data_IF_983007856214
#
_entry.id   IF_983007856214
#
_cell.length_a   1.000
_cell.length_b   1.000
_cell.length_c   1.000
_cell.angle_alpha   90.00
_cell.angle_beta   90.00
_cell.angle_gamma   90.00
#
_symmetry.space_group_name_H-M   'P 1'
#
loop_
_entity.id
_entity.type
_entity.pdbx_description
1 polymer ?
#
# COMPACT_ATOMS: atom_id res chain seq x y z
N UNK A 1 -15.10 11.32 -19.96
CA UNK A 1 -15.49 12.11 -19.57
C UNK A 1 -15.46 12.20 -17.61
N UNK A 2 -15.40 13.33 -17.19
CA UNK A 2 -15.07 13.39 -15.88
C UNK A 2 -16.25 13.83 -15.20
N UNK A 3 -17.36 12.88 -14.30
CA UNK A 3 -18.44 13.64 -13.83
C UNK A 3 -18.27 13.85 -11.77
N UNK A 4 -19.15 14.50 -11.39
CA UNK A 4 -19.30 14.48 -10.38
C UNK A 4 -20.81 14.49 -9.89
N UNK A 5 -21.32 13.56 -9.33
CA UNK A 5 -22.53 13.74 -9.02
C UNK A 5 -23.41 13.39 -10.45
N UNK A 6 -24.30 14.25 -10.82
CA UNK A 6 -25.10 14.21 -12.37
C UNK A 6 -24.03 14.79 -13.17
N UNK A 7 -23.09 15.99 -12.87
CA UNK A 7 -22.41 17.07 -13.36
C UNK A 7 -21.29 16.84 -14.09
N UNK A 8 -21.29 16.88 -15.18
CA UNK A 8 -19.96 16.34 -15.94
C UNK A 8 -19.36 17.92 -15.75
N UNK A 9 -17.58 17.80 -15.44
CA UNK A 9 -16.84 18.56 -14.88
C UNK A 9 -15.57 18.94 -15.72
N UNK A 10 -15.82 18.94 -16.50
CA UNK A 10 -14.75 18.40 -17.73
C UNK A 10 -14.01 20.29 -17.91
N UNK A 11 -14.90 21.10 -18.35
CA UNK A 11 -14.83 22.08 -18.84
C UNK A 11 -14.49 23.23 -17.84
N UNK A 12 -14.96 22.98 -16.71
CA UNK A 12 -15.35 23.94 -15.01
C UNK A 12 -13.90 24.44 -15.10
N UNK A 13 -14.18 25.35 -14.25
CA UNK A 13 -12.67 25.98 -13.02
C UNK A 13 -12.80 25.23 -11.94
N UNK A 14 -12.04 25.01 -11.32
CA UNK A 14 -11.42 24.43 -10.44
C UNK A 14 -12.82 24.63 -8.58
N UNK A 15 -12.84 25.80 -9.13
CA UNK A 15 -13.79 26.63 -7.96
C UNK A 15 -15.05 26.02 -7.99
N UNK A 16 -15.76 25.85 -8.98
CA UNK A 16 -16.87 25.56 -9.69
C UNK A 16 -17.01 24.16 -9.35
N UNK A 17 -16.04 22.97 -9.31
CA UNK A 17 -16.37 21.49 -9.57
C UNK A 17 -16.38 21.27 -7.99
N UNK A 18 -16.73 21.93 -6.84
CA UNK A 18 -17.05 21.77 -5.92
C UNK A 18 -15.94 20.36 -4.88
N UNK A 19 -14.76 20.76 -5.27
CA UNK A 19 -13.83 19.60 -4.67
C UNK A 19 -12.83 20.55 -3.53
N UNK A 20 -12.47 20.00 -2.84
CA UNK A 20 -11.33 20.45 -1.38
C UNK A 20 -9.96 19.63 -1.80
N UNK A 21 -8.86 20.44 -2.17
CA UNK A 21 -7.75 19.66 -2.19
C UNK A 21 -6.49 19.71 -1.42
N UNK A 22 -5.74 18.58 -0.57
CA UNK A 22 -5.04 18.81 0.35
C UNK A 22 -3.42 18.75 -0.29
N UNK A 23 -2.53 19.49 -0.35
CA UNK A 23 -1.65 19.17 -0.80
C UNK A 23 -0.64 18.66 -0.40
N UNK A 24 0.49 18.38 -1.09
CA UNK A 24 1.97 17.33 -0.61
C UNK A 24 2.53 18.78 0.68
N UNK A 25 2.34 19.76 -0.08
CA UNK A 25 3.39 21.08 1.01
C UNK A 25 2.72 22.39 2.05
N UNK A 26 1.11 21.33 2.31
CA UNK A 26 0.63 22.42 2.96
C UNK A 26 -0.53 23.31 2.59
N UNK A 27 0.59 23.92 1.83
CA UNK A 27 0.04 25.53 1.28
C UNK A 27 -0.58 26.51 1.89
N UNK A 28 -0.64 26.49 3.13
CA UNK A 28 -0.47 27.50 4.22
C UNK A 28 -0.11 28.76 3.89
N UNK A 29 -0.94 29.59 4.00
CA UNK A 29 -0.88 31.19 3.95
C UNK A 29 0.04 31.72 5.59
N UNK A 30 1.29 31.77 4.99
CA UNK A 30 1.96 31.92 6.48
C UNK A 30 1.77 33.18 7.58
N UNK A 31 1.31 34.33 6.44
CA UNK A 31 0.93 35.52 6.94
C UNK A 31 -0.39 35.33 8.40
N UNK A 32 -1.33 34.20 7.71
CA UNK A 32 -2.36 34.63 8.41
C UNK A 32 -2.25 33.39 9.39
N UNK A 33 -3.17 33.56 10.37
CA UNK A 33 -3.62 32.67 11.46
C UNK A 33 -4.07 31.24 10.96
N UNK A 34 -4.01 30.16 11.71
CA UNK A 34 -5.34 29.05 11.82
C UNK A 34 -6.31 29.28 11.36
N UNK A 35 -7.21 29.77 12.26
CA UNK A 35 -8.43 30.59 11.73
C UNK A 35 -8.26 31.22 10.73
N UNK A 36 -7.90 32.09 10.46
CA UNK A 36 -7.72 32.76 8.99
C UNK A 36 -7.57 31.95 7.76
N UNK A 37 -6.46 30.99 7.59
CA UNK A 37 -6.41 30.07 6.78
C UNK A 37 -7.37 29.05 6.43
N UNK A 38 -8.58 28.72 7.42
CA UNK A 38 -9.56 28.18 7.62
C UNK A 38 -10.42 28.75 6.65
N UNK A 39 -10.64 29.60 7.30
CA UNK A 39 -11.98 30.61 7.38
C UNK A 39 -11.82 31.23 5.46
N UNK A 40 -10.47 31.67 4.84
CA UNK A 40 -10.45 32.09 4.07
C UNK A 40 -10.92 31.65 2.45
N UNK A 41 -11.34 30.70 2.42
CA UNK A 41 -12.09 30.11 1.25
C UNK A 41 -13.89 29.93 1.51
N UNK A 42 -14.22 30.61 2.92
CA UNK A 42 -15.75 30.72 2.88
C UNK A 42 -15.46 32.35 2.47
N UNK A 43 -14.88 33.32 3.16
CA UNK A 43 -15.23 34.27 3.54
C UNK A 43 -14.97 34.94 1.74
N UNK A 44 -14.14 34.32 0.61
CA UNK A 44 -14.29 34.21 -0.88
C UNK A 44 -15.75 34.43 -1.12
N UNK A 45 -16.05 33.31 -0.58
CA UNK A 45 -17.43 32.79 -1.22
C UNK A 45 -18.16 33.92 -0.17
N UNK A 46 -18.17 34.60 0.16
CA UNK A 46 -19.52 35.50 1.04
C UNK A 46 -20.25 34.80 1.75
N UNK A 47 -19.87 33.60 2.22
CA UNK A 47 -20.52 33.20 3.73
C UNK A 47 -20.60 34.34 4.89
N UNK A 48 -21.79 34.08 5.58
CA UNK A 48 -22.15 35.30 6.84
C UNK A 48 -20.86 34.71 7.39
N UNK A 49 -20.41 35.66 8.82
CA UNK A 49 -19.81 35.50 9.88
C UNK A 49 -19.94 34.14 10.66
N UNK A 50 -20.93 34.32 11.13
CA UNK A 50 -21.77 33.42 11.73
C UNK A 50 -21.13 31.93 11.52
N UNK A 51 -21.66 31.64 10.15
CA UNK A 51 -21.66 30.57 9.66
C UNK A 51 -20.19 30.02 9.77
N UNK A 52 -19.18 30.92 9.30
CA UNK A 52 -17.71 30.77 8.98
C UNK A 52 -17.25 30.27 10.17
N UNK A 53 -17.70 30.85 11.11
CA UNK A 53 -17.12 30.72 12.65
C UNK A 53 -17.73 29.33 13.06
N UNK A 54 -19.10 28.91 13.28
CA UNK A 54 -19.53 27.56 13.44
C UNK A 54 -18.76 26.29 12.53
N UNK A 55 -18.30 26.70 11.25
CA UNK A 55 -17.75 25.75 10.18
C UNK A 55 -16.24 25.76 10.90
N UNK A 56 -15.74 26.60 11.26
CA UNK A 56 -14.14 26.44 11.39
C UNK A 56 -14.11 26.15 12.77
N UNK A 57 -14.71 26.65 13.82
CA UNK A 57 -14.90 25.45 15.28
C UNK A 57 -15.37 24.13 15.26
N UNK A 58 -16.17 23.86 14.03
CA UNK A 58 -16.85 22.57 14.19
C UNK A 58 -15.42 21.50 13.46
N UNK A 59 -14.66 21.65 12.35
CA UNK A 59 -13.36 21.20 11.57
C UNK A 59 -12.41 21.37 12.84
N UNK A 60 -12.39 22.60 13.53
CA UNK A 60 -11.04 23.00 14.56
C UNK A 60 -11.94 21.19 15.65
N UNK A 61 -12.74 21.24 16.07
CA UNK A 61 -12.93 20.10 17.04
C UNK A 61 -12.62 18.90 16.45
N UNK A 62 -13.37 18.60 15.21
CA UNK A 62 -12.70 17.45 14.55
C UNK A 62 -11.24 16.84 14.75
N UNK A 63 -10.49 17.60 14.23
CA UNK A 63 -9.03 17.65 14.19
C UNK A 63 -8.47 17.72 14.88
N UNK A 64 -9.04 18.51 16.36
CA UNK A 64 -8.33 18.11 17.70
C UNK A 64 -7.00 19.66 17.42
N UNK A 65 -7.63 20.75 16.85
CA UNK A 65 -6.42 22.01 16.73
C UNK A 65 -7.31 22.84 17.14
N UNK A 66 -8.07 23.11 18.03
CA UNK A 66 -9.06 24.21 18.41
C UNK A 66 -8.53 25.40 19.46
N UNK A 67 -7.31 24.89 20.10
CA UNK A 67 -6.33 25.66 21.13
C UNK A 67 -5.61 26.58 20.01
N UNK A 68 -5.16 25.71 18.55
CA UNK A 68 -4.40 26.62 17.52
C UNK A 68 -5.10 27.49 16.70
N UNK A 69 -6.26 27.66 17.20
CA UNK A 69 -6.87 29.21 16.14
C UNK A 69 -6.12 30.22 15.88
N UNK A 70 -5.87 30.82 17.11
CA UNK A 70 -5.00 32.37 17.38
C UNK A 70 -3.69 32.15 16.59
N UNK A 71 -2.82 30.69 16.49
CA UNK A 71 -1.42 30.62 16.00
C UNK A 71 -0.99 31.04 14.59
N UNK A 72 -0.26 31.50 14.21
CA UNK A 72 0.52 31.09 12.59
C UNK A 72 1.29 30.07 12.55
N UNK A 73 1.16 29.60 11.46
CA UNK A 73 1.59 28.29 10.82
C UNK A 73 3.29 27.65 11.32
N UNK A 74 3.88 29.12 11.35
CA UNK A 74 5.17 29.22 11.95
C UNK A 74 5.05 28.82 13.38
N UNK A 75 4.31 29.14 14.44
CA UNK A 75 4.22 28.26 15.55
C UNK A 75 3.86 26.94 15.88
N UNK A 76 3.91 26.30 14.68
CA UNK A 76 2.96 24.60 15.03
C UNK A 76 4.01 23.92 14.33
N UNK A 77 3.71 22.48 14.71
CA UNK A 77 4.40 21.18 14.38
C UNK A 77 4.33 21.14 12.98
N UNK A 78 4.72 19.94 12.28
CA UNK A 78 4.35 19.45 10.77
C UNK A 78 3.19 18.88 10.86
N UNK A 79 2.81 17.97 11.48
CA UNK A 79 1.77 17.32 12.07
C UNK A 79 0.36 18.55 12.73
N UNK A 80 0.42 19.29 13.23
CA UNK A 80 -0.12 20.20 13.79
C UNK A 80 -0.58 21.34 12.16
N UNK A 81 0.83 21.43 11.30
CA UNK A 81 0.23 21.91 9.94
C UNK A 81 -0.44 21.47 8.85
N UNK A 82 -0.20 20.09 9.11
CA UNK A 82 -1.41 18.95 7.75
C UNK A 82 -2.45 19.01 8.32
N UNK A 83 -2.57 19.23 10.02
CA UNK A 83 -4.04 19.33 10.52
C UNK A 83 -5.20 20.32 9.96
N UNK A 84 -4.67 21.54 10.21
CA UNK A 84 -4.80 22.84 9.46
C UNK A 84 -4.98 22.80 8.11
N UNK A 85 -4.48 22.26 7.14
CA UNK A 85 -4.30 22.16 5.83
C UNK A 85 -5.88 21.01 5.57
N UNK A 86 -5.69 19.72 6.15
CA UNK A 86 -7.00 19.26 6.45
C UNK A 86 -7.93 19.76 6.80
N UNK A 87 -7.87 20.89 7.79
CA UNK A 87 -9.01 21.59 8.40
C UNK A 87 -9.59 22.99 7.13
N UNK A 88 -8.35 23.20 6.54
CA UNK A 88 -8.86 24.08 5.37
C UNK A 88 -10.16 23.84 3.95
N UNK A 89 -9.73 21.79 4.29
CA UNK A 89 -10.86 21.18 3.06
C UNK A 89 -11.89 20.78 3.50
N UNK A 90 -11.94 20.64 5.06
CA UNK A 90 -13.48 19.94 5.53
C UNK A 90 -14.05 20.97 5.88
N UNK A 91 -13.69 22.52 5.62
CA UNK A 91 -14.87 23.77 6.24
C UNK A 91 -15.51 23.83 5.33
N UNK A 92 -14.64 23.82 3.82
CA UNK A 92 -15.55 23.83 2.39
C UNK A 92 -17.24 22.90 2.29
N UNK A 93 -16.73 21.76 2.90
CA UNK A 93 -17.99 21.15 2.73
C UNK A 93 -18.19 20.28 1.46
N UNK A 94 -17.08 19.66 0.63
CA UNK A 94 -17.47 19.76 -0.86
C UNK A 94 -17.66 17.88 -0.95
N UNK A 95 -17.93 17.80 -2.44
CA UNK A 95 -18.75 16.44 -2.56
C UNK A 95 -17.59 15.64 -2.80
N UNK A 96 -15.95 15.92 -2.80
CA UNK A 96 -14.73 15.00 -2.72
C UNK A 96 -13.60 15.85 -2.47
N UNK A 97 -13.07 14.91 -1.61
CA UNK A 97 -11.62 15.43 -0.98
C UNK A 97 -11.02 14.67 -1.91
N UNK A 98 -9.74 15.63 -2.50
CA UNK A 98 -8.39 14.74 -3.19
C UNK A 98 -7.21 15.44 -2.01
N UNK A 99 -6.43 14.21 -1.68
CA UNK A 99 -5.26 14.09 -1.37
C UNK A 99 -4.06 13.99 -2.20
N UNK A 100 -3.17 14.59 -2.41
CA UNK A 100 -2.13 14.69 -3.13
C UNK A 100 -0.92 14.50 -1.90
N UNK A 101 0.07 12.96 -2.22
CA UNK A 101 0.84 13.04 -1.24
C UNK A 101 0.53 13.56 -0.13
N UNK A 102 0.05 13.95 1.23
CA UNK A 102 -0.67 14.44 2.13
C UNK A 102 0.50 13.97 3.50
N UNK A 103 1.23 13.12 3.31
CA UNK A 103 1.95 12.76 4.71
C UNK A 103 3.48 12.80 4.19
N UNK A 104 3.63 12.88 3.03
CA UNK A 104 4.93 12.66 2.20
C UNK A 104 6.30 13.28 3.06
N UNK A 105 5.75 14.95 3.65
CA UNK A 105 6.88 15.46 4.39
C UNK A 105 6.69 15.83 5.63
N UNK A 106 6.31 14.69 6.20
CA UNK A 106 6.36 14.15 7.90
C UNK A 106 7.48 12.84 7.88
N UNK A 107 7.84 13.23 9.41
CA UNK A 107 8.87 12.34 9.48
C UNK A 107 8.08 11.19 9.92
N UNK A 108 8.65 9.46 9.79
CA UNK A 108 7.92 8.05 9.61
C UNK A 108 6.74 8.10 11.25
N UNK A 109 7.22 8.67 12.45
CA UNK A 109 6.74 8.59 13.45
C UNK A 109 5.49 9.13 13.63
N UNK A 110 5.47 10.57 12.74
CA UNK A 110 4.12 11.32 12.48
C UNK A 110 3.23 10.92 11.87
N UNK A 111 3.82 9.94 10.55
CA UNK A 111 3.05 9.28 9.64
C UNK A 111 2.40 8.28 9.63
N UNK A 112 2.78 7.60 10.52
CA UNK A 112 1.63 6.25 11.24
C UNK A 112 0.51 7.41 11.99
N UNK A 113 1.06 8.34 12.91
CA UNK A 113 -0.25 9.03 13.59
C UNK A 113 -1.17 9.26 12.66
N UNK A 114 -0.89 10.63 11.65
CA UNK A 114 -1.63 10.98 10.99
C UNK A 114 -2.15 10.39 10.36
N UNK A 115 -1.75 8.87 9.39
CA UNK A 115 -2.58 7.99 8.88
C UNK A 115 -3.74 7.81 9.48
N UNK A 116 -3.50 7.35 10.57
CA UNK A 116 -4.77 7.31 11.66
C UNK A 116 -5.64 8.10 11.86
N UNK A 117 -5.26 9.14 12.22
CA UNK A 117 -6.69 10.09 11.92
C UNK A 117 -7.14 10.95 11.05
N UNK A 118 -6.22 9.97 9.64
CA UNK A 118 -7.03 10.68 8.21
C UNK A 118 -7.90 9.46 8.02
N UNK A 119 -7.78 8.17 8.78
CA UNK A 119 -8.63 7.04 8.77
C UNK A 119 -9.85 7.34 9.51
N UNK A 120 -10.03 7.78 10.78
CA UNK A 120 -10.55 8.58 11.49
C UNK A 120 -11.83 9.34 10.90
N UNK A 121 -11.00 10.50 10.38
CA UNK A 121 -11.96 11.49 9.58
C UNK A 121 -12.54 11.02 8.57
N UNK A 122 -12.21 10.31 7.85
CA UNK A 122 -12.84 9.35 6.37
C UNK A 122 -14.17 9.06 7.26
N UNK A 123 -14.15 8.18 8.22
CA UNK A 123 -15.04 7.55 8.88
C UNK A 123 -16.19 8.17 9.41
N UNK A 124 -15.87 9.75 9.89
CA UNK A 124 -16.61 10.53 10.34
C UNK A 124 -17.55 11.46 9.51
N UNK A 125 -16.56 11.88 8.23
CA UNK A 125 -17.06 12.57 7.12
C UNK A 125 -18.07 12.02 5.81
N UNK A 126 -17.78 10.90 5.56
CA UNK A 126 -18.41 9.98 5.04
C UNK A 126 -18.50 10.57 3.44
N UNK A 127 -17.46 11.36 2.78
CA UNK A 127 -17.69 11.96 1.91
C UNK A 127 -16.26 11.56 0.88
N UNK A 128 -16.91 11.28 -0.44
CA UNK A 128 -15.59 10.58 -1.41
C UNK A 128 -14.06 11.31 -1.07
N UNK A 129 -13.11 10.57 -1.11
CA UNK A 129 -12.01 10.65 -1.30
C UNK A 129 -11.18 9.56 -2.03
N UNK A 130 -10.32 10.34 -2.85
CA UNK A 130 -9.19 10.39 -3.53
C UNK A 130 -7.72 10.67 -2.93
N UNK A 131 -7.54 9.12 -2.62
CA UNK A 131 -5.59 9.88 -1.92
C UNK A 131 -4.87 9.23 -2.77
N UNK A 132 -3.77 9.80 -3.18
CA UNK A 132 -2.23 9.70 -4.03
C UNK A 132 -1.20 9.55 -3.42
N UNK A 133 -0.12 8.74 -3.15
CA UNK A 133 0.49 8.13 -2.62
C UNK A 133 1.12 7.44 -3.24
N UNK A 134 2.69 7.09 -3.19
CA UNK A 134 3.73 5.92 -3.34
C UNK A 134 3.88 5.22 -2.22
N UNK A 135 3.24 5.56 -0.74
CA UNK A 135 3.74 4.29 0.01
C UNK A 135 2.70 3.33 0.00
N UNK A 136 3.02 2.26 -0.20
CA UNK A 136 1.95 1.12 -0.41
C UNK A 136 1.03 0.70 1.13
N UNK A 137 2.07 1.09 2.31
CA UNK A 137 1.37 1.10 4.08
C UNK A 137 0.37 1.99 3.93
N UNK A 138 0.44 3.28 2.75
CA UNK A 138 -0.31 3.87 3.19
C UNK A 138 -1.88 3.50 2.28
N UNK A 139 -1.82 3.24 1.52
CA UNK A 139 -2.87 2.53 0.06
C UNK A 139 -3.24 1.25 0.80
N UNK A 140 -2.82 0.44 1.41
CA UNK A 140 -3.29 -0.80 2.17
C UNK A 140 -4.09 -0.91 3.74
N UNK A 141 -3.79 0.42 4.28
CA UNK A 141 -4.30 0.96 5.04
C UNK A 141 -5.67 1.63 5.62
N UNK A 142 -5.42 2.86 4.53
CA UNK A 142 -6.50 3.68 4.63
C UNK A 142 -7.36 3.17 3.15
N UNK A 143 -7.46 2.41 2.16
CA UNK A 143 -8.43 2.73 1.05
C UNK A 143 -9.79 2.06 1.09
N UNK A 144 -10.37 1.61 0.68
CA UNK A 144 -11.07 0.70 0.75
C UNK A 144 -10.92 0.00 -0.97
N UNK A 145 -10.50 0.47 -1.74
CA UNK A 145 -10.21 0.22 -2.91
C UNK A 145 -8.84 0.93 -3.19
N UNK A 146 -7.66 0.17 -3.93
CA UNK A 146 -6.77 0.61 -4.87
C UNK A 146 -6.55 0.48 -6.00
N UNK A 147 -6.44 1.49 -6.76
CA UNK A 147 -6.12 1.44 -7.76
C UNK A 147 -4.60 2.02 -7.92
N UNK A 148 -3.49 0.88 -8.13
CA UNK A 148 -2.25 0.21 -8.99
C UNK A 148 -2.15 1.11 -10.00
N UNK A 149 -1.16 2.03 -10.54
CA UNK A 149 -0.84 2.49 -11.68
C UNK A 149 0.74 2.74 -12.13
N UNK A 150 0.49 2.60 -13.27
CA UNK A 150 1.81 2.57 -13.65
C UNK A 150 2.17 2.91 -15.00
N UNK A 151 3.09 3.92 -15.44
CA UNK A 151 3.62 4.54 -16.84
C UNK A 151 2.12 5.33 -17.31
N UNK A 152 0.90 5.89 -16.34
CA UNK A 152 0.22 6.71 -16.83
C UNK A 152 -0.93 5.45 -16.70
N UNK A 153 -1.11 4.23 -16.72
CA UNK A 153 -1.92 3.37 -16.88
C UNK A 153 -2.09 2.58 -15.80
N UNK A 154 -3.69 2.16 -15.70
CA UNK A 154 -3.90 1.12 -14.41
C UNK A 154 -3.63 -0.03 -14.27
N UNK A 155 -2.93 -0.76 -14.06
CA UNK A 155 -2.14 -2.30 -13.67
C UNK A 155 -3.58 -3.15 -12.94
N UNK A 156 -3.94 -2.34 -11.73
CA UNK A 156 -4.95 -3.35 -11.24
C UNK A 156 -5.32 -2.40 -10.39
N UNK A 157 -7.27 -2.82 -10.10
CA UNK A 157 -8.11 -2.12 -9.02
C UNK A 157 -8.52 -3.14 -8.19
N UNK A 158 -8.74 -3.17 -7.13
CA UNK A 158 -9.17 -3.65 -6.30
C UNK A 158 -9.46 -3.18 -4.73
N UNK A 159 -9.81 -4.27 -3.58
CA UNK A 159 -9.72 -3.98 -2.38
C UNK A 159 -7.48 -3.91 -2.08
N UNK A 160 -7.11 -3.66 -1.21
CA UNK A 160 -6.35 -3.89 -0.12
C UNK A 160 -6.00 -5.27 -0.05
N UNK A 161 -6.89 -6.16 0.16
CA UNK A 161 -6.90 -7.61 0.67
C UNK A 161 -6.44 -8.36 -0.95
N UNK A 162 -7.28 -7.93 -1.91
CA UNK A 162 -6.99 -8.36 -3.58
C UNK A 162 -6.09 -7.68 -4.36
N UNK A 163 -5.33 -6.91 -3.95
CA UNK A 163 -3.96 -6.08 -5.06
C UNK A 163 -3.03 -7.17 -4.14
N UNK A 164 -3.03 -7.64 -2.80
CA UNK A 164 -1.80 -8.10 -1.86
C UNK A 164 -2.23 -9.24 -2.60
N UNK A 165 -3.27 -10.18 -2.06
CA UNK A 165 -3.16 -11.77 -2.17
C UNK A 165 -3.63 -12.07 -3.59
N UNK A 166 -3.67 -11.42 -4.70
CA UNK A 166 -3.80 -11.68 -5.85
C UNK A 166 -3.64 -10.62 -6.98
N UNK A 167 -2.20 -10.50 -6.70
CA UNK A 167 -1.56 -9.74 -7.97
C UNK A 167 -1.79 -10.28 -9.44
N UNK A 168 -2.39 -8.97 -10.10
CA UNK A 168 -2.40 -9.40 -11.75
C UNK A 168 -1.89 -9.21 -12.53
N UNK A 169 -0.12 -9.02 -12.27
CA UNK A 169 1.43 -9.32 -13.04
C UNK A 169 2.27 -9.10 -12.25
N UNK A 170 3.47 -9.59 -12.37
CA UNK A 170 4.50 -9.15 -11.95
C UNK A 170 5.24 -7.95 -11.42
N UNK A 171 4.36 -6.95 -12.21
CA UNK A 171 4.79 -5.57 -11.71
C UNK A 171 3.67 -5.46 -10.60
N UNK A 172 2.54 -5.73 -10.34
CA UNK A 172 1.96 -5.22 -9.03
C UNK A 172 2.63 -6.76 -7.87
N UNK A 173 2.95 -7.76 -8.17
CA UNK A 173 3.53 -8.54 -7.52
C UNK A 173 4.44 -8.23 -6.55
N UNK A 174 5.57 -7.53 -7.29
CA UNK A 174 6.66 -7.07 -7.03
C UNK A 174 6.65 -5.66 -6.13
N UNK A 175 6.03 -4.69 -6.88
CA UNK A 175 5.50 -3.29 -6.18
C UNK A 175 5.10 -3.66 -4.58
N UNK A 176 3.80 -4.26 -4.05
CA UNK A 176 3.15 -4.18 -3.13
C UNK A 176 3.57 -5.20 -2.15
N UNK A 177 4.15 -4.73 -0.39
CA UNK A 177 4.25 -6.45 0.23
C UNK A 177 5.52 -5.16 0.81
N UNK A 178 5.93 -5.47 2.00
CA UNK A 178 7.19 -5.02 2.69
C UNK A 178 7.86 -6.18 3.41
N UNK A 179 9.12 -6.83 3.31
CA UNK A 179 9.23 -7.14 1.70
C UNK A 179 8.41 -7.78 0.65
N UNK A 180 8.81 -7.21 -0.56
CA UNK A 180 8.05 -7.68 -1.86
C UNK A 180 8.03 -9.17 -1.74
N UNK A 181 7.22 -9.75 -3.33
CA UNK A 181 7.44 -11.04 -3.45
C UNK A 181 8.64 -11.63 -3.76
N UNK A 182 8.90 -12.99 -3.14
CA UNK A 182 9.57 -13.57 -4.06
C UNK A 182 9.16 -14.14 -5.49
N UNK A 183 9.75 -13.35 -6.72
CA UNK A 183 10.03 -13.32 -8.25
C UNK A 183 10.77 -14.07 -8.72
N UNK A 184 11.44 -15.07 -9.07
CA UNK A 184 11.93 -16.00 -9.87
C UNK A 184 11.63 -16.62 -11.04
N UNK A 185 12.70 -17.26 -11.59
CA UNK A 185 12.98 -18.02 -13.13
C UNK A 185 12.32 -19.76 -12.47
N UNK A 186 11.52 -20.06 -12.66
CA UNK A 186 11.00 -21.31 -12.88
C UNK A 186 10.46 -21.98 -14.41
N UNK A 187 10.33 -23.27 -14.40
CA UNK A 187 9.69 -24.19 -15.17
C UNK A 187 8.96 -25.19 -14.57
N UNK A 188 7.67 -25.03 -15.35
CA UNK A 188 6.38 -26.08 -15.59
C UNK A 188 6.89 -27.73 -15.90
N UNK A 189 7.14 -28.60 -14.87
CA UNK A 189 6.73 -29.41 -15.15
C UNK A 189 5.68 -30.75 -14.74
N UNK A 190 5.85 -31.87 -15.60
CA UNK A 190 5.34 -32.75 -14.98
C UNK A 190 5.91 -34.18 -15.19
N UNK A 191 6.09 -34.40 -13.55
CA UNK A 191 6.99 -35.37 -13.05
C UNK A 191 5.89 -36.67 -12.49
N UNK A 192 6.12 -37.97 -13.05
CA UNK A 192 5.32 -39.07 -12.52
C UNK A 192 3.45 -38.55 -12.41
N UNK A 193 3.34 -38.14 -13.02
CA UNK A 193 1.45 -37.25 -13.27
C UNK A 193 1.53 -36.07 -12.62
N UNK A 194 2.00 -35.72 -11.64
CA UNK A 194 1.93 -34.68 -10.53
C UNK A 194 2.85 -33.26 -11.59
N UNK A 195 2.09 -32.08 -11.32
CA UNK A 195 2.90 -31.10 -11.88
C UNK A 195 3.89 -30.39 -10.75
N UNK A 196 4.70 -30.12 -10.92
CA UNK A 196 5.74 -29.32 -10.37
C UNK A 196 6.32 -27.87 -11.09
N UNK A 197 6.59 -27.14 -9.76
CA UNK A 197 7.69 -26.10 -10.53
C UNK A 197 8.73 -26.28 -10.29
N UNK A 198 9.65 -26.16 -11.05
CA UNK A 198 10.90 -26.31 -10.75
C UNK A 198 11.77 -25.01 -11.01
N UNK A 199 12.56 -24.60 -9.88
CA UNK A 199 13.16 -23.78 -9.62
C UNK A 199 14.65 -23.88 -10.16
N UNK A 200 15.60 -23.36 -10.92
CA UNK A 200 17.11 -23.50 -11.08
C UNK A 200 17.59 -24.66 -11.70
N UNK A 201 16.79 -26.20 -11.18
CA UNK A 201 17.27 -27.56 -11.52
C UNK A 201 17.33 -28.06 -10.24
N UNK A 202 17.59 -27.09 -8.70
CA UNK A 202 18.03 -28.10 -7.72
C UNK A 202 16.77 -28.00 -7.07
N UNK A 203 15.69 -26.94 -6.78
CA UNK A 203 14.34 -26.96 -6.00
C UNK A 203 13.24 -27.19 -7.21
N UNK A 204 11.90 -28.13 -6.48
CA UNK A 204 10.81 -28.50 -7.24
C UNK A 204 10.01 -28.50 -6.21
N UNK A 205 8.78 -27.73 -6.09
CA UNK A 205 7.49 -28.24 -5.64
C UNK A 205 6.46 -28.84 -6.45
N UNK A 206 6.06 -29.33 -5.72
CA UNK A 206 4.40 -30.35 -5.96
C UNK A 206 3.35 -29.43 -6.15
N UNK A 207 3.12 -28.75 -7.01
CA UNK A 207 1.81 -28.31 -7.12
C UNK A 207 0.71 -28.76 -6.79
N UNK A 208 -0.70 -28.36 -5.91
CA UNK A 208 -1.15 -28.37 -5.28
C UNK A 208 -2.62 -28.75 -6.56
N UNK A 209 -3.24 -30.11 -6.48
CA UNK A 209 -4.17 -30.74 -7.10
C UNK A 209 -5.00 -30.03 -7.85
N UNK A 210 -5.59 -28.99 -6.99
CA UNK A 210 -6.79 -28.11 -7.38
C UNK A 210 -6.26 -27.13 -8.32
N UNK A 211 -5.26 -26.32 -8.53
CA UNK A 211 -4.60 -25.61 -9.62
C UNK A 211 -4.06 -26.37 -10.61
N UNK A 212 -4.03 -27.63 -10.87
CA UNK A 212 -2.85 -28.37 -11.78
C UNK A 212 -3.89 -27.79 -13.28
N UNK A 213 -4.82 -27.92 -13.44
CA UNK A 213 -5.65 -27.61 -14.41
C UNK A 213 -5.70 -26.19 -15.22
N UNK A 214 -5.40 -25.52 -14.20
CA UNK A 214 -5.22 -23.65 -14.93
C UNK A 214 -3.65 -23.62 -15.77
N UNK A 215 -2.68 -24.63 -15.03
CA UNK A 215 -1.65 -24.49 -15.19
C UNK A 215 -1.22 -25.53 -16.71
N UNK A 216 -2.24 -26.18 -16.74
CA UNK A 216 -2.06 -27.53 -18.19
C UNK A 216 -1.20 -27.07 -19.57
N UNK A 217 -1.54 -26.02 -20.10
CA UNK A 217 -1.29 -25.46 -21.53
C UNK A 217 0.05 -24.67 -20.83
N UNK A 218 0.65 -24.63 -20.05
CA UNK A 218 2.17 -23.91 -19.73
C UNK A 218 2.89 -24.95 -19.56
N UNK A 219 2.87 -26.91 -19.62
CA UNK A 219 3.37 -27.61 -19.19
C UNK A 219 4.55 -27.41 -20.08
N UNK A 220 5.89 -27.61 -19.76
CA UNK A 220 7.35 -27.53 -20.37
C UNK A 220 7.41 -25.74 -20.28
N UNK A 221 6.51 -25.13 -20.10
CA UNK A 221 7.16 -23.60 -20.51
C UNK A 221 8.54 -23.13 -19.27
N UNK A 222 8.82 -22.11 -19.94
CA UNK A 222 9.47 -21.29 -18.53
C UNK A 222 8.11 -19.91 -17.75
N UNK A 223 8.18 -20.09 -16.61
CA UNK A 223 7.21 -18.90 -15.94
C UNK A 223 7.65 -18.29 -15.04
N UNK A 224 7.32 -17.29 -14.71
CA UNK A 224 7.54 -16.69 -13.02
C UNK A 224 6.92 -16.72 -12.13
N UNK A 225 7.61 -17.76 -10.60
CA UNK A 225 7.25 -18.67 -9.81
C UNK A 225 7.14 -17.04 -8.32
N UNK A 226 6.02 -16.70 -8.25
CA UNK A 226 5.70 -15.61 -7.02
C UNK A 226 5.43 -16.47 -5.98
N UNK A 227 6.30 -16.22 -4.59
CA UNK A 227 5.77 -16.53 -3.90
C UNK A 227 6.02 -15.12 -2.34
N UNK A 228 5.41 -14.75 -1.21
CA UNK A 228 5.22 -13.92 -0.37
C UNK A 228 6.47 -14.73 0.53
N UNK A 229 7.26 -13.68 1.28
CA UNK A 229 8.00 -13.86 2.01
C UNK A 229 7.73 -14.43 3.59
N UNK A 230 6.54 -14.39 3.64
CA UNK A 230 5.24 -14.70 5.13
C UNK A 230 5.08 -16.21 4.56
N UNK A 231 4.63 -16.72 3.36
CA UNK A 231 4.24 -17.96 2.87
C UNK A 231 5.33 -18.64 2.77
N UNK A 232 7.07 -18.56 3.10
CA UNK A 232 7.52 -19.52 3.60
C UNK A 232 7.71 -19.83 4.86
N UNK A 233 7.33 -20.57 5.60
CA UNK A 233 6.77 -21.19 7.11
C UNK A 233 8.52 -21.74 7.54
N UNK A 234 8.52 -21.47 8.70
CA UNK A 234 9.81 -22.31 9.21
C UNK A 234 9.65 -23.65 9.80
N UNK A 235 10.09 -24.39 9.41
CA UNK A 235 9.75 -26.46 10.12
C UNK A 235 10.90 -26.35 10.84
N UNK A 236 9.98 -26.85 12.32
CA UNK A 236 10.85 -27.12 13.36
C UNK A 236 11.03 -28.30 13.27
N UNK A 237 10.77 -29.77 12.46
CA UNK A 237 10.44 -31.00 12.15
C UNK A 237 11.75 -31.48 11.46
N UNK A 238 11.25 -32.82 11.16
CA UNK A 238 12.40 -33.83 9.80
C UNK A 238 11.72 -32.89 8.61
N UNK A 239 13.17 -33.15 7.55
CA UNK A 239 13.27 -32.84 6.27
C UNK A 239 12.46 -33.93 5.55
N UNK A 240 11.17 -33.31 5.22
CA UNK A 240 10.11 -34.31 4.02
C UNK A 240 10.50 -33.80 2.84
N UNK A 241 10.03 -34.24 1.87
CA UNK A 241 9.71 -33.58 0.13
C UNK A 241 9.04 -32.58 0.12
N UNK A 242 8.29 -31.86 1.24
CA UNK A 242 8.23 -29.85 0.64
C UNK A 242 9.10 -29.15 1.62
N UNK A 243 10.11 -29.82 2.34
CA UNK A 243 10.86 -29.39 3.05
C UNK A 243 12.22 -28.41 2.38
N UNK A 244 12.49 -27.20 2.27
CA UNK A 244 13.69 -26.77 1.49
C UNK A 244 14.60 -26.39 2.68
N UNK A 245 15.76 -26.32 2.74
CA UNK A 245 16.65 -26.44 3.09
C UNK A 245 17.72 -25.50 3.13
N UNK A 246 18.01 -24.22 3.00
CA UNK A 246 18.49 -22.98 3.12
C UNK A 246 19.77 -22.68 3.83
N UNK A 247 20.80 -22.02 3.26
CA UNK A 247 21.53 -21.11 4.23
C UNK A 247 21.36 -19.72 4.30
N UNK A 248 21.50 -19.00 5.16
CA UNK A 248 20.80 -17.49 5.67
C UNK A 248 21.99 -16.74 4.67
N UNK A 249 22.08 -15.75 3.87
CA UNK A 249 22.86 -15.40 3.27
C UNK A 249 23.11 -14.16 4.51
N UNK A 250 21.72 -13.25 4.53
CA UNK A 250 21.75 -12.27 5.44
C UNK A 250 20.78 -12.39 6.56
N UNK A 251 20.66 -12.10 7.16
CA UNK A 251 20.03 -12.12 8.20
C UNK A 251 19.89 -10.59 9.37
N UNK A 252 18.34 -10.47 8.70
CA UNK A 252 17.86 -8.83 9.20
C UNK A 252 16.74 -8.96 10.44
N UNK A 253 17.22 -8.69 11.61
CA UNK A 253 15.96 -8.79 13.24
C UNK A 253 15.46 -7.36 13.04
N UNK A 254 13.75 -7.61 12.65
CA UNK A 254 12.90 -6.54 13.03
C UNK A 254 12.28 -6.51 14.21
N UNK A 255 12.95 -7.26 15.21
CA UNK A 255 12.29 -7.10 16.72
C UNK A 255 11.50 -8.47 16.28
N UNK A 256 9.94 -8.74 16.13
CA UNK A 256 9.15 -9.95 16.03
C UNK A 256 9.26 -10.76 15.75
N UNK A 257 9.94 -10.20 14.10
CA UNK A 257 10.35 -10.70 13.18
C UNK A 257 11.81 -10.81 12.87
N UNK A 258 12.24 -12.21 11.53
CA UNK A 258 13.21 -12.23 11.32
C UNK A 258 13.55 -12.57 9.65
N UNK A 259 14.24 -11.51 8.91
CA UNK A 259 13.82 -11.26 7.67
C UNK A 259 15.30 -12.26 7.42
N UNK A 260 15.47 -13.26 6.58
CA UNK A 260 15.95 -13.66 6.02
C UNK A 260 16.01 -14.25 4.34
N UNK A 261 17.72 -13.71 4.11
CA UNK A 261 17.54 -13.81 2.77
C UNK A 261 18.25 -15.18 2.73
N UNK A 262 18.26 -15.98 1.37
CA UNK A 262 19.17 -16.62 1.24
C UNK A 262 18.72 -17.14 -0.92
N UNK A 263 19.63 -18.02 -1.03
CA UNK A 263 19.64 -18.15 -2.92
C UNK A 263 18.90 -19.45 -3.18
N UNK A 264 18.56 -19.70 -4.02
CA UNK A 264 18.27 -20.79 -4.22
C UNK A 264 18.43 -21.67 -6.06
N UNK A 265 19.89 -21.83 -6.22
CA UNK A 265 19.90 -22.15 -7.79
C UNK A 265 20.47 -20.40 -8.12
N UNK A 266 21.04 -19.64 -7.48
CA UNK A 266 21.72 -18.56 -8.03
C UNK A 266 20.45 -17.83 -8.20
N UNK A 267 19.33 -17.63 -7.26
CA UNK A 267 18.29 -17.19 -7.21
C UNK A 267 17.85 -16.57 -5.82
N UNK A 268 18.10 -15.41 -5.54
CA UNK A 268 17.92 -14.00 -4.30
C UNK A 268 16.40 -14.52 -3.94
N UNK A 269 16.35 -14.93 -2.79
CA UNK A 269 14.76 -14.79 -1.96
C UNK A 269 14.88 -14.43 -0.64
N UNK A 270 13.90 -14.25 -0.32
CA UNK A 270 13.63 -13.53 1.36
C UNK A 270 12.59 -14.76 2.05
N UNK A 271 12.89 -15.35 3.07
CA UNK A 271 11.52 -15.49 4.11
C UNK A 271 11.38 -14.85 5.27
N UNK A 272 10.36 -14.33 5.68
CA UNK A 272 10.08 -13.29 6.93
C UNK A 272 9.20 -14.49 7.96
N UNK A 273 10.43 -14.53 8.99
CA UNK A 273 10.25 -15.54 10.03
C UNK A 273 10.25 -15.37 11.36
N UNK A 274 9.65 -16.28 12.50
CA UNK A 274 10.11 -15.56 13.76
C UNK A 274 11.04 -15.69 14.07
N UNK A 275 11.81 -14.64 15.30
CA UNK A 275 13.15 -14.54 15.79
C UNK A 275 14.05 -16.02 16.27
N UNK A 276 13.28 -16.82 16.31
CA UNK A 276 13.93 -18.12 16.75
C UNK A 276 14.60 -18.60 15.71
N UNK A 277 14.05 -18.85 14.32
CA UNK A 277 14.31 -19.29 13.03
C UNK A 277 15.65 -19.01 12.56
N UNK A 278 16.47 -17.78 12.60
CA UNK A 278 17.85 -17.65 12.61
C UNK A 278 18.37 -16.57 13.16
N UNK A 279 19.81 -16.55 13.54
CA UNK A 279 20.49 -15.30 14.15
C UNK A 279 21.72 -14.82 13.50
N UNK A 280 21.98 -15.57 12.26
CA UNK A 280 23.17 -15.39 12.08
C UNK A 280 23.28 -15.64 10.25
N UNK A 281 24.12 -14.78 9.62
CA UNK A 281 24.53 -15.40 8.24
C UNK A 281 24.90 -16.42 8.79
N UNK A 282 25.05 -17.51 8.06
CA UNK A 282 25.20 -18.73 7.70
C UNK A 282 24.42 -20.23 8.40
N UNK A 283 23.71 -19.35 9.17
CA UNK A 283 22.67 -20.58 9.63
C UNK A 283 21.87 -21.31 8.72
N UNK A 284 21.71 -22.89 8.84
CA UNK A 284 20.64 -23.66 8.27
C UNK A 284 19.65 -23.20 8.69
N UNK A 285 18.33 -22.95 7.87
CA UNK A 285 16.93 -22.84 7.90
C UNK A 285 15.98 -23.94 7.28
N UNK A 286 15.36 -24.49 7.69
CA UNK A 286 14.50 -24.96 7.04
C UNK A 286 12.84 -24.24 6.86
N UNK A 287 12.82 -24.18 5.57
CA UNK A 287 11.36 -23.48 4.93
C UNK A 287 10.84 -24.13 4.35
N UNK A 288 9.31 -24.85 4.81
CA UNK A 288 7.68 -24.82 4.43
C UNK A 288 7.48 -24.19 3.38
N UNK A 289 7.14 -23.90 2.00
CA UNK A 289 6.43 -23.38 1.25
C UNK A 289 4.97 -23.61 1.31
N UNK A 290 4.05 -22.43 1.15
CA UNK A 290 2.89 -22.75 1.06
C UNK A 290 2.01 -22.67 -0.20
N UNK A 291 1.93 -23.64 -1.07
CA UNK A 291 1.60 -23.71 -2.50
C UNK A 291 0.64 -23.54 -2.78
N UNK A 292 -0.54 -23.67 -1.70
CA UNK A 292 -1.67 -22.59 -2.14
C UNK A 292 -1.78 -21.10 -1.91
N UNK A 293 -1.05 -20.66 -1.69
CA UNK A 293 -0.76 -19.20 -1.57
C UNK A 293 0.39 -18.93 -3.07
N UNK A 294 1.35 -19.53 -4.10
CA UNK A 294 1.72 -19.62 -4.75
C UNK A 294 1.21 -18.53 -6.20
N UNK A 295 2.06 -17.81 -6.68
CA UNK A 295 1.37 -17.06 -8.32
C UNK A 295 2.37 -17.86 -9.37
N UNK A 296 1.89 -17.84 -10.56
CA UNK A 296 2.41 -18.13 -12.05
C UNK A 296 2.23 -16.97 -12.60
N UNK A 297 3.55 -16.33 -13.37
CA UNK A 297 3.36 -15.56 -14.08
C UNK A 297 3.71 -15.79 -15.64
N UNK A 298 3.60 -15.24 -16.76
CA UNK A 298 4.07 -15.09 -17.86
C UNK A 298 5.26 -14.45 -18.34
N UNK A 299 6.27 -14.61 -18.32
CA UNK A 299 7.43 -13.95 -18.40
C UNK A 299 7.40 -12.98 -19.88
N UNK A 300 6.63 -13.60 -20.88
CA UNK A 300 6.43 -12.85 -22.18
C UNK A 300 5.73 -11.56 -21.94
N UNK A 301 4.45 -11.87 -20.70
CA UNK A 301 3.23 -10.72 -20.74
C UNK A 301 3.45 -9.83 -19.73
N UNK A 302 4.00 -10.85 -18.77
CA UNK A 302 4.20 -10.64 -17.40
C UNK A 302 3.00 -10.56 -16.49
N UNK A 303 1.50 -10.95 -17.15
CA UNK A 303 0.35 -11.21 -16.58
C UNK A 303 0.55 -12.41 -15.90
N UNK A 304 -0.36 -12.73 -14.70
CA UNK A 304 -0.52 -13.56 -14.00
C UNK A 304 -1.39 -14.48 -14.34
N UNK A 305 -0.71 -16.31 -14.78
CA UNK A 305 -1.49 -17.05 -15.09
C UNK A 305 -2.88 -17.30 -14.60
#
# INVERSE_FOLDING_TARGET
>A
TIAIGDRIVNELQPKDRDIAMVFQDYALYPHMTVYENMAFGLIYRNHAKGEIRRRVEHAAGILNIGDYLARRPRQLSGGQRQRVAMGRAIVRDPKVFLFDEPLSNLDAKLRVQMRTEIKKLHKRVETTMIYVTHDQVEAMTLADRVVVMRDGRVEQVGTPDVIYSQPASIFVAGFIGSPTMNLVAARLEQRNGTLVVALGGEASFVIPPEYAAAYRDWIGRGVIFGLRPEHLAWAEGDVDAATLEVTASVVEPLGADTLVFFEISALEMVARLPPEAARHTGDRVRLRPDLRRMHLFDPATGMRI
#
